data_IF_225093535723
#
_entry.id   IF_225093535723
#
_cell.length_a   1.000
_cell.length_b   1.000
_cell.length_c   1.000
_cell.angle_alpha   90.00
_cell.angle_beta   90.00
_cell.angle_gamma   90.00
#
_symmetry.space_group_name_H-M   'P 1'
#
loop_
_entity.id
_entity.type
_entity.pdbx_description
1 polymer ?
#
# COMPACT_ATOMS: atom_id res chain seq x y z
N UNK A 1 32.32 37.15 -23.31
CA UNK A 1 31.49 35.99 -23.02
C UNK A 1 32.46 34.68 -22.03
N UNK A 2 31.02 34.15 -21.71
CA UNK A 2 31.72 33.19 -19.97
C UNK A 2 30.47 33.20 -19.42
N UNK A 3 29.01 33.02 -19.48
CA UNK A 3 27.71 33.06 -18.42
C UNK A 3 27.80 31.84 -17.79
N UNK A 4 28.60 32.38 -16.54
CA UNK A 4 28.73 30.98 -15.29
C UNK A 4 27.16 30.57 -15.35
N UNK A 5 27.08 29.14 -15.69
CA UNK A 5 25.96 28.24 -15.43
C UNK A 5 25.55 28.54 -14.02
N UNK A 6 24.61 28.55 -13.92
CA UNK A 6 24.18 28.62 -12.00
C UNK A 6 23.06 27.32 -11.71
N UNK A 7 24.09 26.33 -11.79
CA UNK A 7 23.78 24.61 -11.62
C UNK A 7 23.01 24.56 -9.84
N UNK A 8 21.70 25.07 -10.36
CA UNK A 8 20.71 25.15 -9.17
C UNK A 8 20.61 24.06 -8.85
N UNK A 9 21.55 23.20 -7.60
CA UNK A 9 21.80 22.24 -6.81
C UNK A 9 20.27 21.94 -6.15
N UNK A 10 19.21 21.27 -6.19
CA UNK A 10 18.59 20.57 -5.29
C UNK A 10 18.90 19.50 -4.42
N UNK A 11 19.48 20.08 -3.52
CA UNK A 11 18.98 19.83 -1.94
C UNK A 11 18.34 19.18 -1.15
N UNK A 12 17.55 18.47 -2.18
CA UNK A 12 16.72 17.62 -1.20
C UNK A 12 17.29 16.17 -0.87
N UNK A 13 18.22 15.91 -0.92
CA UNK A 13 18.83 14.17 -0.60
C UNK A 13 20.20 14.73 -0.42
N UNK A 14 20.69 15.91 0.62
CA UNK A 14 21.72 16.27 1.64
C UNK A 14 22.16 14.92 2.14
N UNK A 15 22.38 14.07 2.23
CA UNK A 15 23.61 12.99 3.41
C UNK A 15 22.49 13.17 4.33
N UNK A 16 22.76 11.68 5.05
CA UNK A 16 22.23 11.68 6.79
C UNK A 16 23.06 12.76 7.46
N UNK A 17 22.46 13.99 8.55
CA UNK A 17 22.91 15.00 9.05
C UNK A 17 24.03 13.79 9.42
N UNK A 18 25.07 13.56 9.67
CA UNK A 18 26.12 13.41 10.88
C UNK A 18 26.29 14.83 11.66
N UNK A 19 26.27 14.34 12.91
CA UNK A 19 27.06 15.60 14.00
C UNK A 19 28.72 15.24 13.64
N UNK A 20 28.86 16.49 14.27
CA UNK A 20 30.81 16.80 14.07
C UNK A 20 31.56 15.94 14.61
N UNK A 21 30.70 14.57 15.39
CA UNK A 21 31.10 13.63 16.09
C UNK A 21 31.01 12.60 15.30
N UNK A 22 30.24 12.68 14.08
CA UNK A 22 30.03 11.30 13.75
C UNK A 22 28.91 10.23 14.00
N UNK A 23 27.81 11.28 14.60
CA UNK A 23 26.62 10.34 15.65
C UNK A 23 25.37 11.08 14.63
N UNK A 24 24.37 9.65 14.26
CA UNK A 24 23.59 10.10 13.72
C UNK A 24 22.54 10.88 14.26
N UNK A 25 21.74 12.15 13.33
CA UNK A 25 21.13 13.01 14.45
C UNK A 25 19.70 12.48 14.04
N UNK A 26 19.04 11.69 15.25
CA UNK A 26 17.70 10.74 15.34
C UNK A 26 16.90 12.14 15.27
N UNK A 27 16.95 13.19 15.96
CA UNK A 27 16.20 14.31 16.10
C UNK A 27 15.34 14.77 14.62
N UNK A 28 16.69 15.02 14.24
CA UNK A 28 16.35 15.37 12.50
C UNK A 28 15.86 14.27 11.70
N UNK A 29 16.33 13.15 11.63
CA UNK A 29 15.72 11.94 10.80
C UNK A 29 14.56 11.54 10.96
N UNK A 30 13.94 11.63 12.65
CA UNK A 30 12.72 11.04 13.01
C UNK A 30 11.94 12.59 12.74
N UNK A 31 12.19 13.90 12.31
CA UNK A 31 11.56 15.16 12.01
C UNK A 31 11.36 15.14 10.57
N UNK A 32 12.04 14.55 10.02
CA UNK A 32 12.02 14.43 8.42
C UNK A 32 11.75 13.98 7.70
N UNK A 33 11.31 12.65 8.46
CA UNK A 33 10.23 11.36 8.37
C UNK A 33 8.82 11.32 8.53
N UNK A 34 8.80 11.86 9.85
CA UNK A 34 7.36 12.50 10.21
C UNK A 34 6.75 13.72 8.98
N UNK A 35 7.44 15.03 8.83
CA UNK A 35 6.85 15.42 7.56
C UNK A 35 7.11 15.04 6.53
N UNK A 36 7.86 13.96 6.10
CA UNK A 36 7.34 13.66 4.57
C UNK A 36 6.47 12.29 4.29
N UNK A 37 5.74 11.94 5.80
CA UNK A 37 4.89 11.04 6.22
C UNK A 37 3.35 11.98 6.06
N UNK A 38 3.31 13.05 6.85
CA UNK A 38 1.98 13.96 6.71
C UNK A 38 2.11 14.78 5.44
N UNK A 39 3.01 15.18 4.66
CA UNK A 39 2.87 15.91 3.28
C UNK A 39 2.42 14.78 2.82
N UNK A 40 2.54 13.62 2.54
CA UNK A 40 1.88 12.44 1.63
C UNK A 40 0.58 12.07 2.23
N UNK A 41 0.33 12.28 3.35
CA UNK A 41 -0.98 11.99 4.14
C UNK A 41 -2.02 13.41 3.79
N UNK A 42 -1.56 14.62 3.63
CA UNK A 42 -1.96 15.61 3.32
C UNK A 42 -2.25 15.71 1.72
N UNK A 43 -1.23 15.48 0.97
CA UNK A 43 -1.70 15.31 -0.30
C UNK A 43 -2.35 13.95 -0.92
N UNK A 44 -2.43 13.18 -0.13
CA UNK A 44 -3.64 11.83 -0.75
C UNK A 44 -4.75 11.96 0.10
N UNK A 45 -5.29 12.96 1.36
CA UNK A 45 -6.47 13.27 1.53
C UNK A 45 -6.51 14.32 0.74
N UNK A 46 -5.96 15.61 0.34
CA UNK A 46 -6.45 16.58 -0.78
C UNK A 46 -7.15 15.56 -2.32
N UNK A 47 -6.20 14.96 -2.40
CA UNK A 47 -6.65 14.07 -3.47
C UNK A 47 -7.63 13.17 -3.90
N UNK A 48 -8.15 12.66 -2.35
CA UNK A 48 -9.21 11.60 -2.01
C UNK A 48 -10.77 13.07 -1.71
N UNK A 49 -9.76 14.32 -1.33
CA UNK A 49 -11.12 15.30 -1.12
C UNK A 49 -11.63 15.46 -2.78
N UNK A 50 -10.65 15.67 -3.56
CA UNK A 50 -11.36 15.74 -5.08
C UNK A 50 -12.37 15.12 -5.79
N UNK A 51 -12.05 13.49 -5.80
CA UNK A 51 -12.38 11.96 -6.15
C UNK A 51 -13.41 11.66 -5.44
N UNK A 52 -13.57 11.93 -4.42
CA UNK A 52 -14.54 11.30 -3.88
C UNK A 52 -16.27 11.07 -4.17
N UNK A 53 -16.61 11.97 -4.63
CA UNK A 53 -17.94 11.92 -5.88
C UNK A 53 -17.66 10.40 -6.61
N UNK A 54 -17.13 10.96 -7.30
CA UNK A 54 -16.79 10.04 -8.53
C UNK A 54 -16.24 8.61 -8.19
N UNK A 55 -15.83 7.97 -7.05
CA UNK A 55 -15.49 7.20 -6.47
C UNK A 55 -16.68 6.59 -5.70
N UNK A 56 -17.82 7.42 -5.36
CA UNK A 56 -19.30 7.16 -4.88
C UNK A 56 -19.74 6.07 -6.14
N UNK A 57 -20.22 7.00 -7.12
CA UNK A 57 -20.35 6.26 -8.30
C UNK A 57 -20.41 5.00 -8.73
N UNK A 58 -18.43 5.36 -8.69
CA UNK A 58 -18.28 3.73 -9.24
C UNK A 58 -18.33 2.29 -8.16
N UNK A 59 -18.99 3.04 -6.85
CA UNK A 59 -18.81 1.61 -5.83
C UNK A 59 -20.00 0.84 -5.74
N UNK A 60 -20.95 2.45 -6.38
CA UNK A 60 -22.59 2.07 -6.74
C UNK A 60 -23.03 1.26 -7.63
N UNK A 61 -21.77 1.67 -8.79
CA UNK A 61 -22.21 0.92 -10.37
C UNK A 61 -21.71 -0.58 -9.93
N UNK A 62 -20.02 -0.56 -9.44
CA UNK A 62 -20.02 -2.05 -9.77
C UNK A 62 -21.07 -2.64 -8.37
N UNK A 63 -21.55 -2.63 -7.32
CA UNK A 63 -22.29 -3.23 -6.93
C UNK A 63 -23.58 -3.21 -7.53
N UNK A 64 -24.25 -2.16 -8.09
CA UNK A 64 -25.46 -2.48 -8.60
C UNK A 64 -25.75 -3.45 -9.69
N UNK A 65 -24.69 -3.41 -10.17
CA UNK A 65 -24.27 -3.79 -11.57
C UNK A 65 -24.43 -5.20 -11.92
N UNK A 66 -22.60 -5.50 -11.22
CA UNK A 66 -21.76 -6.46 -11.48
C UNK A 66 -22.19 -7.23 -10.14
N UNK A 67 -22.70 -7.01 -9.16
CA UNK A 67 -23.30 -7.64 -7.80
C UNK A 67 -22.09 -8.26 -7.02
N UNK A 68 -21.86 -9.47 -6.12
CA UNK A 68 -20.73 -9.82 -5.93
C UNK A 68 -19.66 -10.28 -7.03
N UNK A 69 -19.57 -10.38 -7.96
CA UNK A 69 -18.47 -10.46 -9.23
C UNK A 69 -17.64 -9.11 -9.05
N UNK A 70 -18.42 -8.27 -9.39
CA UNK A 70 -17.79 -7.03 -9.78
C UNK A 70 -17.10 -6.66 -8.55
N UNK A 71 -17.32 -6.55 -7.32
CA UNK A 71 -17.14 -6.49 -5.85
C UNK A 71 -15.81 -7.17 -5.72
N UNK A 72 -15.72 -8.78 -6.20
CA UNK A 72 -14.49 -9.29 -6.42
C UNK A 72 -13.38 -8.91 -7.62
N UNK A 73 -13.88 -8.33 -8.76
CA UNK A 73 -12.93 -7.77 -9.39
C UNK A 73 -12.16 -6.87 -9.01
N UNK A 74 -13.24 -5.96 -8.73
CA UNK A 74 -12.79 -4.48 -8.25
C UNK A 74 -11.64 -4.57 -7.10
N UNK A 75 -11.47 -5.89 -5.71
CA UNK A 75 -10.89 -5.94 -5.08
C UNK A 75 -9.60 -6.43 -5.73
N UNK A 76 -9.94 -7.27 -6.42
CA UNK A 76 -8.69 -7.90 -7.07
C UNK A 76 -7.52 -6.43 -7.99
N UNK A 77 -8.58 -6.09 -8.51
CA UNK A 77 -7.43 -5.02 -9.08
C UNK A 77 -6.91 -3.71 -8.33
N UNK A 78 -7.86 -3.61 -7.49
CA UNK A 78 -7.08 -2.59 -6.28
C UNK A 78 -6.06 -3.15 -5.89
N UNK A 79 -6.03 -4.16 -5.40
CA UNK A 79 -4.86 -4.96 -4.53
C UNK A 79 -3.61 -5.46 -5.59
N UNK A 80 -4.14 -5.37 -6.97
CA UNK A 80 -3.01 -5.92 -8.03
C UNK A 80 -2.30 -4.65 -7.92
N UNK A 81 -2.55 -3.42 -8.42
CA UNK A 81 -2.01 -2.37 -9.07
C UNK A 81 -1.75 -1.37 -7.43
N UNK A 82 -0.88 -0.87 -7.49
CA UNK A 82 -0.68 0.57 -6.51
C UNK A 82 -1.77 1.77 -6.82
N UNK A 83 -2.59 1.50 -7.29
CA UNK A 83 -3.91 2.62 -6.94
C UNK A 83 -4.05 3.15 -5.19
N UNK A 84 -4.40 5.04 -5.66
CA UNK A 84 -5.14 5.63 -4.44
C UNK A 84 -6.14 5.18 -4.11
N UNK A 85 -6.85 3.72 -3.85
CA UNK A 85 -8.24 3.34 -4.29
C UNK A 85 -8.01 2.23 -3.30
N UNK A 86 -8.54 2.22 -2.03
CA UNK A 86 -9.34 1.27 -0.97
C UNK A 86 -10.40 0.52 -1.07
N UNK A 87 -10.51 -0.95 -1.08
CA UNK A 87 -11.17 -1.97 -1.21
C UNK A 87 -12.43 -1.30 0.24
N UNK A 88 -11.98 -0.45 0.99
CA UNK A 88 -12.71 0.01 1.85
C UNK A 88 -13.87 0.63 1.72
N UNK A 89 -13.77 1.50 0.28
CA UNK A 89 -15.42 2.09 -0.21
C UNK A 89 -16.28 1.06 -0.58
N UNK A 90 -16.05 -0.13 -0.52
CA UNK A 90 -17.04 -1.01 -1.20
C UNK A 90 -17.94 -1.56 0.38
N UNK A 91 -17.92 -1.57 1.13
CA UNK A 91 -18.07 -2.03 2.44
C UNK A 91 -19.81 -1.04 2.97
N UNK A 92 -20.13 -0.10 2.65
CA UNK A 92 -20.78 0.92 2.78
C UNK A 92 -22.39 0.39 1.68
N UNK A 93 -21.75 -0.26 0.66
CA UNK A 93 -22.61 -0.99 -0.01
C UNK A 93 -23.07 -2.12 -0.07
N UNK A 94 -22.06 -3.15 0.28
CA UNK A 94 -22.03 -4.43 1.00
C UNK A 94 -22.40 -5.11 2.04
N UNK A 95 -23.01 -3.78 3.28
CA UNK A 95 -23.12 -4.21 4.13
C UNK A 95 -24.80 -5.35 4.36
N UNK A 96 -25.32 -4.69 3.17
CA UNK A 96 -26.50 -4.96 3.31
C UNK A 96 -26.72 -7.00 2.99
N UNK A 97 -25.53 -7.07 2.58
CA UNK A 97 -25.77 -8.72 1.75
C UNK A 97 -25.18 -9.59 2.83
N UNK A 98 -25.21 -10.62 2.38
CA UNK A 98 -24.57 -11.77 3.44
C UNK A 98 -23.22 -11.57 4.04
N UNK A 99 -23.15 -11.32 5.21
CA UNK A 99 -21.59 -11.15 5.36
C UNK A 99 -20.88 -12.16 5.26
N UNK A 100 -20.69 -13.68 5.55
CA UNK A 100 -19.87 -14.45 5.13
C UNK A 100 -19.27 -14.60 3.77
N UNK A 101 -20.60 -14.23 3.16
CA UNK A 101 -20.30 -14.74 1.75
C UNK A 101 -19.00 -13.38 1.28
N UNK A 102 -19.31 -12.21 1.30
CA UNK A 102 -18.99 -11.11 0.69
C UNK A 102 -17.66 -11.06 1.60
N UNK A 103 -17.59 -11.22 2.76
CA UNK A 103 -16.00 -10.95 3.52
C UNK A 103 -15.22 -12.29 2.69
N UNK A 104 -15.62 -13.00 2.62
CA UNK A 104 -14.88 -14.38 2.03
C UNK A 104 -14.70 -13.78 0.59
N UNK A 105 -15.12 -13.37 -0.24
CA UNK A 105 -15.02 -13.31 -1.76
C UNK A 105 -14.11 -12.34 -1.74
N UNK A 106 -14.30 -10.76 -1.05
CA UNK A 106 -13.57 -9.80 -0.76
C UNK A 106 -12.29 -9.73 -0.69
N UNK A 107 -11.76 -10.88 0.81
CA UNK A 107 -10.89 -11.86 1.28
C UNK A 107 -10.17 -12.32 0.14
N UNK A 108 -10.70 -13.18 -0.25
CA UNK A 108 -10.29 -14.18 -1.03
C UNK A 108 -9.10 -13.11 -2.59
N UNK A 109 -10.25 -12.36 -3.00
CA UNK A 109 -9.60 -11.52 -4.37
C UNK A 109 -8.73 -10.71 -4.02
N UNK A 110 -8.93 -9.92 -2.51
CA UNK A 110 -7.75 -9.27 -2.23
C UNK A 110 -6.36 -9.98 -1.93
N UNK A 111 -6.68 -11.27 -1.41
CA UNK A 111 -5.36 -11.92 -1.14
C UNK A 111 -4.74 -12.23 -2.66
N UNK A 112 -5.80 -12.66 -3.87
CA UNK A 112 -4.96 -12.80 -4.77
C UNK A 112 -4.82 -11.90 -6.07
N UNK A 113 -5.11 -10.51 -5.18
CA UNK A 113 -4.88 -9.27 -6.14
C UNK A 113 -3.51 -9.22 -5.26
N UNK A 114 -3.10 -9.38 -4.65
CA UNK A 114 -2.01 -9.14 -3.66
C UNK A 114 -0.54 -9.83 -4.36
N UNK A 115 -0.90 -11.24 -4.11
CA UNK A 115 -0.16 -12.28 -4.23
C UNK A 115 0.27 -11.70 -5.91
N UNK A 116 -0.65 -11.70 -7.19
CA UNK A 116 -0.59 -11.13 -8.29
C UNK A 116 0.58 -9.81 -8.00
N UNK A 117 0.32 -8.59 -7.25
CA UNK A 117 0.85 -7.59 -7.18
C UNK A 117 3.02 -7.79 -7.00
N UNK A 118 2.79 -8.95 -5.83
CA UNK A 118 4.43 -9.61 -5.54
C UNK A 118 4.33 -9.99 -6.83
N UNK A 119 3.67 -10.81 -7.96
CA UNK A 119 4.75 -11.25 -9.00
C UNK A 119 5.05 -10.19 -9.74
N UNK A 120 4.08 -9.58 -10.05
CA UNK A 120 4.52 -7.89 -10.79
C UNK A 120 5.27 -7.43 -10.29
N UNK A 121 5.62 -6.87 -9.14
CA UNK A 121 6.72 -6.83 -8.49
C UNK A 121 7.60 -7.24 -8.14
N UNK A 122 7.96 -8.47 -8.72
CA UNK A 122 9.30 -9.40 -8.99
C UNK A 122 9.46 -9.05 -10.58
N UNK A 123 8.81 -9.17 -11.71
CA UNK A 123 8.87 -9.12 -12.93
C UNK A 123 9.47 -8.18 -13.13
N UNK A 124 9.01 -6.73 -12.47
CA UNK A 124 9.31 -5.53 -12.39
C UNK A 124 11.16 -5.49 -12.12
N UNK A 125 11.57 -6.30 -10.73
CA UNK A 125 12.46 -6.44 -9.89
C UNK A 125 13.73 -7.12 -11.03
N UNK A 126 13.39 -7.63 -12.20
CA UNK A 126 14.17 -8.13 -13.04
C UNK A 126 14.31 -7.23 -13.92
N UNK A 127 14.00 -5.93 -14.27
CA UNK A 127 14.25 -5.00 -15.01
C UNK A 127 15.93 -4.38 -14.73
N UNK A 128 16.57 -4.08 -15.85
CA UNK A 128 18.05 -3.55 -15.79
C UNK A 128 18.05 -3.09 -14.52
N UNK A 129 17.30 -1.85 -14.86
CA UNK A 129 17.40 0.00 -14.22
C UNK A 129 16.97 -0.47 -12.57
N UNK A 130 15.95 -1.38 -12.41
CA UNK A 130 15.33 -1.72 -10.95
C UNK A 130 16.35 -2.60 -10.11
N UNK A 131 16.82 -3.29 -10.86
CA UNK A 131 17.95 -4.16 -10.39
C UNK A 131 19.18 -3.70 -9.75
N UNK A 132 19.57 -2.58 -10.92
CA UNK A 132 20.51 -1.66 -10.38
C UNK A 132 20.65 -0.92 -9.30
N UNK A 133 19.48 -0.37 -9.13
CA UNK A 133 18.98 0.50 -7.85
C UNK A 133 18.94 -0.24 -7.01
N UNK A 134 18.36 -1.57 -6.66
CA UNK A 134 18.07 -2.37 -5.68
C UNK A 134 19.51 -2.83 -5.40
N UNK A 135 21.09 -3.66 -6.41
CA UNK A 135 21.96 -3.89 -6.10
C UNK A 135 22.71 -3.15 -5.05
N UNK A 136 22.61 -1.61 -4.86
CA UNK A 136 23.42 -1.00 -3.30
C UNK A 136 22.53 -1.34 -2.49
N UNK A 137 21.46 -1.56 -2.17
CA UNK A 137 21.15 -2.25 -1.06
C UNK A 137 20.69 -3.89 -1.01
N UNK A 138 21.13 -4.29 -1.64
CA UNK A 138 20.81 -5.97 -1.74
C UNK A 138 22.15 -6.72 -1.05
N UNK A 139 23.33 -6.40 -0.79
CA UNK A 139 24.75 -6.72 -0.23
C UNK A 139 24.11 -6.54 1.20
N UNK A 140 23.97 -5.93 1.79
CA UNK A 140 23.37 -5.77 3.36
C UNK A 140 21.96 -6.24 3.77
N UNK A 141 21.20 -5.44 2.83
CA UNK A 141 19.75 -5.52 3.20
C UNK A 141 19.26 -6.85 2.68
N UNK A 142 19.36 -7.72 1.83
CA UNK A 142 18.46 -8.87 1.22
C UNK A 142 18.61 -9.79 2.22
N UNK A 143 19.24 -10.62 3.28
CA UNK A 143 18.63 -11.16 4.04
C UNK A 143 18.20 -10.02 4.84
N UNK A 144 17.45 -9.26 6.18
CA UNK A 144 17.36 -8.87 6.85
C UNK A 144 15.37 -8.93 6.13
N UNK A 145 15.68 -8.17 4.25
CA UNK A 145 14.10 -8.19 3.59
C UNK A 145 13.88 -9.42 3.31
N UNK A 146 14.56 -10.55 3.21
CA UNK A 146 13.93 -11.71 3.66
C UNK A 146 13.09 -12.65 4.58
N UNK A 147 13.81 -11.97 5.86
CA UNK A 147 13.72 -12.03 6.76
C UNK A 147 12.10 -11.25 7.15
N UNK A 148 12.18 -9.62 7.01
CA UNK A 148 11.39 -8.71 7.50
C UNK A 148 10.40 -8.72 6.90
N UNK A 149 10.39 -8.54 5.56
CA UNK A 149 9.83 -8.63 4.03
C UNK A 149 8.25 -9.00 4.77
N UNK A 150 8.04 -10.32 4.64
CA UNK A 150 6.37 -11.06 5.13
C UNK A 150 5.83 -10.22 6.39
N UNK A 151 6.99 -9.87 7.34
CA UNK A 151 6.21 -9.03 8.33
C UNK A 151 5.70 -7.51 8.11
N UNK A 152 6.47 -6.94 6.97
CA UNK A 152 5.92 -5.23 6.36
C UNK A 152 4.61 -6.13 5.95
N UNK A 153 4.49 -6.89 5.06
CA UNK A 153 3.16 -7.60 4.49
C UNK A 153 2.16 -7.77 5.56
N UNK A 154 2.42 -8.07 6.52
CA UNK A 154 1.58 -8.30 7.56
C UNK A 154 0.75 -7.09 8.19
N UNK A 155 2.03 -6.13 8.83
CA UNK A 155 1.77 -4.75 9.21
C UNK A 155 0.88 -4.12 7.98
N UNK A 156 1.28 -3.74 6.79
CA UNK A 156 0.94 -3.29 5.78
C UNK A 156 -0.85 -3.60 5.24
N UNK A 157 -1.14 -4.88 5.83
CA UNK A 157 -2.32 -5.76 5.53
C UNK A 157 -3.69 -5.23 6.67
N UNK A 158 -2.88 -4.58 7.96
CA UNK A 158 -4.00 -4.78 9.13
C UNK A 158 -3.07 -3.17 9.43
N UNK A 159 -2.18 -2.12 9.25
CA UNK A 159 -2.50 -0.49 9.05
C UNK A 159 -3.17 -0.47 7.66
N UNK A 160 -3.85 0.93 7.80
CA UNK A 160 -3.91 2.19 6.46
C UNK A 160 -2.95 2.14 5.32
N UNK A 161 -1.85 2.11 5.76
CA UNK A 161 -0.91 1.64 4.46
C UNK A 161 -1.01 1.11 3.14
N UNK A 162 -0.88 1.53 1.97
CA UNK A 162 -1.30 0.51 0.97
C UNK A 162 0.00 -0.47 0.59
N UNK A 163 -1.19 -1.65 1.07
CA UNK A 163 -0.82 -2.99 0.70
C UNK A 163 -0.36 -3.49 -0.54
N UNK A 164 -0.69 -3.13 -1.46
CA UNK A 164 -0.69 -3.46 -2.83
C UNK A 164 1.32 -2.75 -2.71
N UNK A 165 1.44 -1.58 -2.30
CA UNK A 165 2.71 -1.22 -2.56
C UNK A 165 3.60 -2.04 -1.93
N UNK A 166 3.55 -2.70 -0.64
CA UNK A 166 4.30 -3.68 0.21
C UNK A 166 4.61 -4.82 -0.49
N UNK A 167 3.43 -5.41 -1.50
CA UNK A 167 3.63 -6.75 -1.50
C UNK A 167 4.19 -6.30 -2.97
N UNK A 168 4.65 -5.20 -3.40
CA UNK A 168 5.30 -4.24 -5.16
C UNK A 168 6.94 -4.71 -4.66
N UNK A 169 6.92 -4.07 -3.29
CA UNK A 169 8.51 -4.26 -2.92
C UNK A 169 8.72 -4.96 -2.30
N UNK A 170 8.33 -6.33 -2.08
CA UNK A 170 8.48 -7.79 -1.56
C UNK A 170 8.91 -8.32 -2.51
N UNK A 171 8.06 -8.20 -3.56
CA UNK A 171 8.01 -8.90 -4.97
C UNK A 171 10.06 -8.09 -5.90
N UNK A 172 10.03 -7.04 -5.57
CA UNK A 172 11.06 -6.83 -6.12
C UNK A 172 12.72 -6.83 -5.06
N UNK A 173 12.25 -6.94 -4.18
CA UNK A 173 13.10 -7.60 -3.48
C UNK A 173 13.30 -9.46 -3.30
N UNK A 174 12.54 -10.00 -3.90
CA UNK A 174 12.58 -11.61 -4.25
C UNK A 174 12.19 -12.17 -2.50
N UNK A 175 11.65 -11.39 -1.60
CA UNK A 175 10.99 -12.39 -0.81
C UNK A 175 10.12 -13.41 -1.11
N UNK A 176 10.46 -14.66 -0.06
CA UNK A 176 10.00 -16.16 -0.81
C UNK A 176 8.51 -15.80 -0.52
N UNK A 177 8.12 -16.37 -1.82
CA UNK A 177 6.32 -15.96 -2.04
C UNK A 177 5.34 -16.88 -1.12
N UNK A 178 5.78 -17.70 -0.64
CA UNK A 178 4.80 -18.27 0.39
C UNK A 178 4.44 -17.89 1.46
N UNK A 179 5.64 -17.05 1.85
CA UNK A 179 5.77 -16.33 3.33
C UNK A 179 4.99 -14.91 3.24
N UNK A 180 5.00 -14.40 1.72
CA UNK A 180 4.03 -13.23 1.42
C UNK A 180 2.55 -13.50 1.54
N UNK A 181 2.21 -14.68 0.99
CA UNK A 181 1.55 -15.65 0.50
C UNK A 181 0.48 -15.59 2.12
N UNK A 182 1.13 -16.24 3.12
CA UNK A 182 1.00 -16.36 4.52
C UNK A 182 0.46 -14.92 4.81
N UNK A 183 1.19 -14.03 4.58
CA UNK A 183 1.51 -12.56 5.19
C UNK A 183 -0.48 -11.94 4.69
N UNK A 184 -0.86 -12.46 3.48
CA UNK A 184 -1.71 -11.56 3.10
C UNK A 184 -3.10 -11.81 3.51
N UNK A 185 -2.76 -13.32 4.51
CA UNK A 185 -4.02 -13.39 5.49
C UNK A 185 -4.69 -12.36 6.26
N UNK A 186 -3.66 -11.63 6.71
CA UNK A 186 -3.62 -10.64 7.45
C UNK A 186 -4.51 -9.42 6.90
N UNK A 187 -4.95 -9.51 5.41
CA UNK A 187 -5.88 -8.41 4.90
C UNK A 187 -7.65 -9.07 5.54
N UNK A 188 -7.56 -10.24 5.59
CA UNK A 188 -8.62 -11.13 6.60
C UNK A 188 -9.60 -10.24 7.82
N UNK A 189 -8.28 -10.00 8.91
CA UNK A 189 -8.77 -9.52 10.37
C UNK A 189 -9.27 -7.46 10.04
N UNK A 190 -8.50 -7.26 8.77
CA UNK A 190 -8.65 -5.86 8.38
C UNK A 190 -10.43 -5.71 7.65
N UNK A 191 -10.83 -6.96 6.34
CA UNK A 191 -12.13 -6.71 6.38
C UNK A 191 -13.14 -6.68 7.28
N UNK A 192 -12.68 -7.61 8.19
CA UNK A 192 -13.70 -7.87 9.57
C UNK A 192 -14.00 -6.92 10.31
N UNK A 193 -12.73 -6.07 10.27
CA UNK A 193 -12.82 -4.73 11.49
C UNK A 193 -13.34 -3.78 10.92
N UNK A 194 -13.19 -3.55 9.44
CA UNK A 194 -14.07 -2.47 8.83
C UNK A 194 -16.08 -2.87 8.53
N UNK A 195 -15.56 -3.99 8.11
CA UNK A 195 -16.91 -4.52 8.42
C UNK A 195 -17.88 -4.33 10.01
N UNK A 196 -17.21 -4.66 10.70
CA UNK A 196 -17.83 -4.34 12.01
C UNK A 196 -17.96 -2.96 12.54
N UNK A 197 -16.74 -2.35 12.04
CA UNK A 197 -16.74 -0.74 12.41
C UNK A 197 -17.97 -0.09 11.58
N UNK A 198 -18.11 -0.74 10.23
CA UNK A 198 -19.24 0.31 9.67
C UNK A 198 -20.90 -0.56 10.13
N UNK A 199 -20.75 -1.60 10.06
CA UNK A 199 -22.27 -2.29 10.69
C UNK A 199 -22.42 -2.10 12.32
N UNK A 200 -21.47 -1.93 13.04
CA UNK A 200 -21.60 -0.67 14.25
C UNK A 200 -21.77 0.61 14.32
N UNK A 201 -21.15 1.29 13.26
CA UNK A 201 -21.66 2.49 13.33
C UNK A 201 -23.32 2.92 12.89
N UNK A 202 -23.31 1.71 12.19
CA UNK A 202 -24.79 2.17 11.76
C UNK A 202 -25.31 1.54 12.96
N UNK A 203 -25.58 0.83 13.59
CA UNK A 203 -26.45 0.32 14.74
C UNK A 203 -26.37 1.67 16.05
N UNK A 204 -25.61 2.37 16.10
CA UNK A 204 -25.36 3.62 17.11
C UNK A 204 -26.06 4.99 16.18
N UNK A 205 -26.26 4.95 14.77
CA UNK A 205 -27.28 5.86 13.98
C UNK A 205 -28.69 5.41 13.74
N UNK A 206 -29.00 4.06 13.96
CA UNK A 206 -30.59 3.85 14.35
C UNK A 206 -31.08 2.63 15.26
#
# INVERSE_FOLDING_TARGET
MGKKRNSFKLNLFSSPTFDEDGNLEWGQLVHKTIALVAFFVVLYSIALYFIKDRYHDIGAWVTQQMGLLGVSIFTFFTDLLIVPMSVDILFPFVVKWNPYTTLLVMSLASMAGGIGGYWIGRLLGHLKFVKHFIAGFREDGGRLINRYGPWAVVIAGITPIPFSTVCWIAGMFRVTWYKVAIATLSRIPRMVLYYLAIRGGLSFIF
#
